data_IF_321957653309
#
_entry.id   IF_321957653309
#
_cell.length_a   1.000
_cell.length_b   1.000
_cell.length_c   1.000
_cell.angle_alpha   90.00
_cell.angle_beta   90.00
_cell.angle_gamma   90.00
#
_symmetry.space_group_name_H-M   'P 1'
#
loop_
_entity.id
_entity.type
_entity.pdbx_description
1 polymer ?
#
# COMPACT_ATOMS: atom_id res chain seq x y z
N UNK A 1 -14.51 10.69 21.18
CA UNK A 1 -13.94 9.45 20.23
C UNK A 1 -13.60 9.75 19.16
N UNK A 2 -12.72 11.03 19.14
CA UNK A 2 -12.51 11.75 17.31
C UNK A 2 -11.25 12.12 17.18
N UNK A 3 -10.07 11.69 18.25
CA UNK A 3 -8.84 12.26 18.22
C UNK A 3 -7.97 11.99 16.63
N UNK A 4 -8.21 10.91 15.82
CA UNK A 4 -7.60 10.38 14.75
C UNK A 4 -8.01 10.80 13.20
N UNK A 5 -9.36 11.77 13.93
CA UNK A 5 -10.37 11.39 12.47
C UNK A 5 -10.18 12.37 11.02
N UNK A 6 -8.65 12.97 11.51
CA UNK A 6 -8.18 14.18 10.31
C UNK A 6 -6.29 13.72 10.04
N UNK A 7 -5.91 13.02 10.80
CA UNK A 7 -4.52 12.87 10.66
C UNK A 7 -4.30 12.56 9.40
N UNK A 8 -3.05 12.97 8.68
CA UNK A 8 -2.89 12.93 7.14
C UNK A 8 -2.12 11.50 6.45
N UNK A 9 -2.20 10.72 7.44
CA UNK A 9 -1.38 9.32 7.53
C UNK A 9 -2.89 8.09 7.46
N UNK A 10 -3.60 8.80 8.23
CA UNK A 10 -5.50 7.64 7.79
C UNK A 10 -5.69 7.76 5.82
N UNK A 11 -5.91 6.37 5.66
CA UNK A 11 -6.06 5.86 4.38
C UNK A 11 -7.00 6.18 3.94
N UNK A 12 -8.68 5.80 5.03
CA UNK A 12 -9.56 5.92 5.29
C UNK A 12 -10.34 6.17 6.92
N UNK A 13 -11.30 6.72 6.87
CA UNK A 13 -11.92 7.64 7.93
C UNK A 13 -11.95 6.15 9.26
N UNK A 14 -12.10 6.30 10.62
CA UNK A 14 -12.09 5.01 11.56
C UNK A 14 -13.42 4.62 11.22
N UNK A 15 -12.84 2.98 10.80
CA UNK A 15 -13.82 2.00 9.97
C UNK A 15 -14.81 1.60 11.71
N UNK A 16 -16.31 1.87 11.64
CA UNK A 16 -17.01 1.43 12.82
C UNK A 16 -17.71 0.53 12.47
N UNK A 17 -18.26 0.44 10.98
CA UNK A 17 -19.16 -0.71 10.56
C UNK A 17 -18.50 -2.07 10.57
N UNK A 18 -18.55 -2.98 10.84
CA UNK A 18 -17.92 -4.64 10.73
C UNK A 18 -17.93 -4.98 9.09
N UNK A 19 -18.84 -4.83 8.34
CA UNK A 19 -19.24 -4.62 6.72
C UNK A 19 -17.24 -4.26 6.25
N UNK A 20 -17.68 -2.64 6.63
CA UNK A 20 -16.84 -2.17 5.98
C UNK A 20 -15.42 -2.28 6.47
N UNK A 21 -14.94 -2.64 7.65
CA UNK A 21 -14.02 -3.59 8.42
C UNK A 21 -13.33 -4.79 7.73
N UNK A 22 -14.27 -5.86 7.10
CA UNK A 22 -14.11 -6.76 6.41
C UNK A 22 -13.29 -6.48 4.43
N UNK A 23 -14.38 -5.49 3.96
CA UNK A 23 -13.77 -4.68 3.22
C UNK A 23 -12.36 -4.30 3.02
N UNK A 24 -12.26 -3.74 3.69
CA UNK A 24 -10.71 -2.73 3.91
C UNK A 24 -9.79 -3.95 4.16
N UNK A 25 -10.19 -5.17 5.02
CA UNK A 25 -8.95 -5.80 4.89
C UNK A 25 -8.76 -6.55 3.81
N UNK A 26 -9.94 -6.65 2.70
CA UNK A 26 -9.69 -7.08 1.21
C UNK A 26 -8.68 -6.90 0.62
N UNK A 27 -9.42 -5.48 0.38
CA UNK A 27 -8.65 -4.35 0.09
C UNK A 27 -6.91 -4.35 0.60
N UNK A 28 -6.65 -4.15 1.94
CA UNK A 28 -5.52 -4.66 2.08
C UNK A 28 -5.01 -6.06 1.36
N UNK A 29 -5.29 -6.99 1.37
CA UNK A 29 -4.69 -7.99 0.61
C UNK A 29 -4.41 -8.13 -0.70
N UNK A 30 -5.62 -7.43 -1.04
CA UNK A 30 -4.88 -7.31 -2.96
C UNK A 30 -4.21 -6.08 -3.28
N UNK A 31 -4.15 -4.74 -2.50
CA UNK A 31 -2.75 -4.17 -2.54
C UNK A 31 -1.45 -4.51 -2.32
N UNK A 32 -1.02 -5.90 -1.07
CA UNK A 32 -0.19 -6.71 -0.95
C UNK A 32 0.02 -7.39 -1.71
N UNK A 33 -0.82 -8.11 -2.73
CA UNK A 33 -0.48 -9.34 -3.77
C UNK A 33 0.13 -8.15 -5.15
N UNK A 34 -0.31 -6.97 -4.82
CA UNK A 34 -0.24 -5.74 -6.03
C UNK A 34 1.13 -5.66 -6.06
N UNK A 35 1.67 -5.68 -4.51
CA UNK A 35 2.83 -4.71 -4.34
C UNK A 35 4.16 -6.21 -4.76
N UNK A 36 3.38 -7.70 -4.32
CA UNK A 36 4.34 -8.17 -4.74
C UNK A 36 4.60 -8.70 -6.28
N UNK A 37 4.14 -8.00 -7.13
CA UNK A 37 3.52 -8.18 -8.64
C UNK A 37 4.69 -7.03 -8.66
N UNK A 38 4.78 -5.94 -8.08
CA UNK A 38 5.53 -4.81 -8.64
C UNK A 38 6.91 -5.16 -8.12
N UNK A 39 7.10 -5.83 -6.65
CA UNK A 39 8.55 -6.36 -6.43
C UNK A 39 9.47 -7.34 -7.72
N UNK A 40 8.23 -8.09 -7.82
CA UNK A 40 8.78 -9.32 -8.75
C UNK A 40 9.59 -8.68 -10.30
N UNK A 41 8.23 -7.42 -10.25
CA UNK A 41 8.46 -6.94 -12.19
C UNK A 41 9.97 -6.64 -12.13
N UNK A 42 10.30 -6.01 -10.59
CA UNK A 42 11.49 -4.64 -10.95
C UNK A 42 12.51 -5.16 -9.76
N UNK A 43 12.54 -7.12 -9.81
CA UNK A 43 13.48 -7.83 -9.15
C UNK A 43 13.82 -7.29 -7.39
N UNK A 44 12.53 -6.44 -6.48
CA UNK A 44 13.27 -6.56 -5.09
C UNK A 44 12.98 -7.76 -4.65
N UNK A 45 13.51 -8.26 -3.61
CA UNK A 45 12.62 -9.02 -2.43
C UNK A 45 11.91 -8.19 -1.40
N UNK A 46 11.50 -6.97 -1.09
CA UNK A 46 11.32 -6.49 -0.29
C UNK A 46 11.32 -4.95 -0.27
N UNK A 47 10.34 -3.79 0.33
CA UNK A 47 9.96 -2.81 0.08
C UNK A 47 10.92 -1.27 0.32
N UNK A 48 12.09 -2.07 1.35
CA UNK A 48 12.92 -1.24 1.62
C UNK A 48 13.99 -1.10 0.27
N UNK A 49 14.14 -1.81 -0.03
CA UNK A 49 15.30 -1.96 -1.33
C UNK A 49 14.65 -1.46 -2.39
N UNK A 50 13.37 -1.40 -2.73
CA UNK A 50 12.77 -0.98 -3.65
C UNK A 50 12.15 0.23 -3.84
N UNK A 51 11.68 1.13 -2.23
CA UNK A 51 11.98 2.13 -2.56
C UNK A 51 13.29 2.90 -2.56
N UNK A 52 14.43 2.64 -1.99
CA UNK A 52 15.64 3.20 -1.80
C UNK A 52 16.10 3.19 -3.38
N UNK A 53 15.93 2.14 -4.00
CA UNK A 53 16.18 1.85 -5.53
C UNK A 53 15.11 2.98 -6.27
N UNK A 54 13.69 3.13 -5.96
CA UNK A 54 12.95 4.52 -6.63
C UNK A 54 13.91 5.70 -6.53
N UNK A 55 14.33 6.15 -4.89
CA UNK A 55 14.32 7.37 -4.48
C UNK A 55 15.81 7.43 -5.71
N UNK A 56 16.54 6.72 -5.73
CA UNK A 56 17.69 6.64 -6.62
C UNK A 56 17.34 6.66 -7.98
N UNK A 57 16.54 6.29 -8.86
CA UNK A 57 16.31 6.42 -10.03
C UNK A 57 16.69 5.02 -10.73
N UNK A 58 16.91 4.03 -10.24
CA UNK A 58 17.42 3.13 -10.46
C UNK A 58 16.59 2.40 -11.51
N UNK A 59 15.24 2.73 -11.62
CA UNK A 59 14.20 1.95 -12.29
C UNK A 59 13.19 2.72 -12.40
N UNK A 60 12.24 2.67 -13.32
CA UNK A 60 10.97 2.75 -13.88
C UNK A 60 9.83 2.58 -13.04
N UNK A 61 8.93 2.26 -12.29
CA UNK A 61 7.96 1.41 -12.08
C UNK A 61 7.04 1.33 -12.46
N UNK A 62 6.78 0.30 -12.72
CA UNK A 62 5.64 -0.57 -13.90
C UNK A 62 4.38 0.45 -13.77
N UNK A 63 3.56 0.97 -14.97
CA UNK A 63 2.36 2.04 -14.97
C UNK A 63 1.37 0.88 -14.40
N UNK A 64 0.69 1.79 -13.20
CA UNK A 64 -0.58 1.33 -12.94
C UNK A 64 -1.43 0.92 -13.94
N UNK A 65 -2.27 -0.13 -14.39
CA UNK A 65 -2.94 -0.37 -15.18
C UNK A 65 -4.29 0.40 -14.44
#
# INVERSE_FOLDING_TARGET
MSQYERVPHLLTQPVVDPKKAANALQWACREMDRRYELLAEVKFRDITGYNAAYDKGQFKPPKRH
#
